data_IF_303312638380
#
_entry.id   IF_303312638380
#
_cell.length_a   1.000
_cell.length_b   1.000
_cell.length_c   1.000
_cell.angle_alpha   90.00
_cell.angle_beta   90.00
_cell.angle_gamma   90.00
#
_symmetry.space_group_name_H-M   'P 1'
#
loop_
_entity.id
_entity.type
_entity.pdbx_description
1 polymer ?
#
# COMPACT_ATOMS: atom_id res chain seq x y z
N UNK A 1 28.29 -7.12 -24.48
CA UNK A 1 28.44 -6.19 -24.56
C UNK A 1 27.60 -4.94 -23.79
N UNK A 2 27.28 -5.25 -22.42
CA UNK A 2 25.96 -4.18 -22.78
C UNK A 2 26.37 -3.27 -20.98
N UNK A 3 28.14 -3.07 -21.29
CA UNK A 3 28.68 -2.18 -20.34
C UNK A 3 28.85 -0.79 -20.40
N UNK A 4 27.57 -0.29 -21.01
CA UNK A 4 27.28 1.27 -21.60
C UNK A 4 26.04 1.96 -20.38
N UNK A 5 26.05 2.47 -19.73
CA UNK A 5 25.01 3.30 -18.97
C UNK A 5 24.60 2.71 -17.86
N UNK A 6 25.53 2.18 -17.00
CA UNK A 6 25.64 2.78 -15.50
C UNK A 6 26.06 4.21 -15.46
N UNK A 7 24.88 4.95 -15.74
CA UNK A 7 24.75 6.34 -14.72
C UNK A 7 25.59 6.53 -13.59
N UNK A 8 26.39 6.86 -13.72
CA UNK A 8 26.86 7.35 -12.07
C UNK A 8 25.82 8.18 -10.92
N UNK A 9 25.17 7.38 -10.54
CA UNK A 9 24.19 8.07 -9.80
C UNK A 9 24.93 8.92 -8.65
N UNK A 10 25.09 10.28 -8.42
CA UNK A 10 25.91 10.63 -7.48
C UNK A 10 25.48 10.80 -6.02
N UNK A 11 24.14 10.28 -5.93
CA UNK A 11 23.85 10.39 -4.35
C UNK A 11 23.76 9.01 -3.45
N UNK A 12 24.53 7.58 -5.11
CA UNK A 12 24.29 6.21 -3.99
C UNK A 12 26.21 5.82 -3.28
N UNK A 13 25.62 5.84 -2.31
CA UNK A 13 26.48 4.99 -1.28
C UNK A 13 27.10 3.93 -2.29
N UNK A 14 28.66 3.08 -1.90
CA UNK A 14 29.10 1.72 -2.87
C UNK A 14 28.74 0.83 -2.27
N UNK A 15 28.01 0.51 -1.12
CA UNK A 15 27.02 -0.58 -0.72
C UNK A 15 25.28 -0.67 -1.71
N UNK A 16 24.85 0.73 -2.03
CA UNK A 16 23.97 0.95 -2.64
C UNK A 16 24.08 0.73 -4.17
N UNK A 17 25.05 0.78 -4.54
CA UNK A 17 25.66 0.27 -5.86
C UNK A 17 25.46 -0.87 -5.97
N UNK A 18 26.65 -1.51 -4.91
CA UNK A 18 26.48 -3.04 -5.10
C UNK A 18 25.03 -3.33 -5.20
N UNK A 19 24.40 -3.13 -4.15
CA UNK A 19 22.92 -3.85 -3.97
C UNK A 19 22.44 -3.32 -5.68
N UNK A 20 22.16 -2.20 -6.22
CA UNK A 20 21.47 -1.79 -7.74
C UNK A 20 22.68 -3.07 -8.40
N UNK A 21 23.29 -3.07 -8.50
CA UNK A 21 23.92 -4.33 -9.36
C UNK A 21 23.51 -6.14 -9.41
N UNK A 22 23.30 -6.03 -7.82
CA UNK A 22 22.84 -7.33 -7.57
C UNK A 22 21.11 -7.13 -7.81
N UNK A 23 20.80 -5.91 -8.30
CA UNK A 23 19.31 -5.96 -8.36
C UNK A 23 18.98 -5.89 -10.01
N UNK A 24 19.89 -5.41 -10.83
CA UNK A 24 19.83 -4.91 -12.33
C UNK A 24 19.71 -6.77 -12.63
N UNK A 25 18.97 -7.05 -13.88
CA UNK A 25 19.13 -8.39 -14.32
C UNK A 25 20.46 -8.73 -15.18
N UNK A 26 21.23 -9.98 -14.87
CA UNK A 26 22.43 -10.21 -15.55
C UNK A 26 21.84 -10.58 -16.69
N UNK A 27 22.40 -10.81 -17.68
CA UNK A 27 22.09 -11.43 -19.06
C UNK A 27 22.18 -13.00 -18.61
N UNK A 28 23.40 -13.57 -17.94
CA UNK A 28 23.63 -14.42 -17.38
C UNK A 28 22.61 -15.62 -16.75
N UNK A 29 21.77 -14.45 -16.27
CA UNK A 29 20.21 -14.93 -14.93
C UNK A 29 19.37 -15.73 -16.30
N UNK A 30 19.41 -15.04 -17.65
CA UNK A 30 18.42 -15.24 -18.43
C UNK A 30 18.72 -16.97 -18.70
N UNK A 31 17.41 -18.01 -18.53
CA UNK A 31 17.50 -19.23 -19.67
C UNK A 31 17.08 -19.23 -20.58
N UNK A 32 17.52 -19.25 -21.58
CA UNK A 32 17.96 -19.67 -23.12
C UNK A 32 17.32 -20.98 -23.01
N UNK A 33 15.92 -21.82 -23.39
CA UNK A 33 15.45 -22.46 -24.09
C UNK A 33 15.42 -22.87 -25.42
N UNK A 34 16.01 -24.50 -25.39
CA UNK A 34 16.43 -24.63 -26.80
C UNK A 34 14.79 -25.02 -27.55
N UNK A 35 14.91 -25.20 -28.66
CA UNK A 35 13.34 -25.25 -29.20
C UNK A 35 12.81 -26.69 -28.89
N UNK A 36 13.51 -27.66 -28.82
CA UNK A 36 13.42 -28.61 -28.15
C UNK A 36 13.03 -28.88 -26.60
N UNK A 37 13.40 -27.50 -25.95
CA UNK A 37 13.00 -27.80 -24.44
C UNK A 37 11.88 -26.84 -24.22
N UNK A 38 11.22 -26.04 -25.54
CA UNK A 38 9.84 -25.26 -25.35
C UNK A 38 8.88 -26.33 -25.71
N UNK A 39 9.25 -26.68 -26.48
CA UNK A 39 8.08 -27.95 -27.33
C UNK A 39 8.08 -29.18 -25.77
N UNK A 40 8.70 -29.06 -25.54
CA UNK A 40 8.08 -30.21 -24.51
C UNK A 40 7.68 -29.65 -23.12
N UNK A 41 7.99 -28.43 -23.16
CA UNK A 41 7.52 -28.03 -21.91
C UNK A 41 5.76 -27.68 -22.59
N UNK A 42 5.62 -27.03 -23.49
CA UNK A 42 4.11 -26.97 -24.34
C UNK A 42 3.60 -27.99 -24.24
N UNK A 43 4.46 -29.42 -24.64
CA UNK A 43 3.79 -30.84 -24.60
C UNK A 43 3.17 -31.09 -23.24
N UNK A 44 3.97 -30.88 -21.95
CA UNK A 44 3.53 -31.31 -20.73
C UNK A 44 2.07 -30.54 -20.51
N UNK A 45 2.22 -28.89 -20.83
CA UNK A 45 1.75 -28.01 -20.74
C UNK A 45 0.13 -29.04 -21.13
N UNK A 46 -0.08 -29.15 -22.30
CA UNK A 46 -1.18 -29.88 -22.88
C UNK A 46 -1.53 -31.36 -22.50
N UNK A 47 -0.86 -32.20 -21.98
CA UNK A 47 -1.23 -33.07 -21.37
C UNK A 47 -1.44 -32.57 -20.07
N UNK A 48 -1.14 -31.43 -19.34
CA UNK A 48 -2.00 -31.43 -18.12
C UNK A 48 -3.34 -31.13 -18.61
N UNK A 49 -3.59 -30.38 -19.62
CA UNK A 49 -5.08 -29.63 -19.99
C UNK A 49 -5.64 -31.03 -20.34
N UNK A 50 -5.15 -31.94 -21.09
CA UNK A 50 -5.87 -32.92 -21.42
C UNK A 50 -6.26 -34.08 -20.22
N UNK A 51 -5.88 -34.10 -19.41
CA UNK A 51 -5.91 -35.18 -17.87
C UNK A 51 -6.96 -34.39 -17.39
N UNK A 52 -7.07 -33.02 -17.67
CA UNK A 52 -8.34 -32.09 -16.85
C UNK A 52 -9.58 -32.74 -17.41
N UNK A 53 -9.29 -32.59 -18.95
CA UNK A 53 -10.60 -32.90 -19.84
C UNK A 53 -11.30 -34.49 -19.63
N UNK A 54 -9.80 -35.19 -19.79
CA UNK A 54 -10.46 -36.46 -19.08
C UNK A 54 -11.20 -36.98 -18.70
N UNK A 55 -10.37 -36.39 -16.89
CA UNK A 55 -10.84 -36.57 -15.94
C UNK A 55 -12.61 -35.67 -15.51
N UNK A 56 -12.71 -35.17 -16.03
CA UNK A 56 -14.30 -34.01 -16.49
C UNK A 56 -15.22 -35.53 -17.43
N UNK A 57 -14.49 -35.65 -18.55
CA UNK A 57 -15.51 -36.70 -19.71
C UNK A 57 -16.11 -38.08 -18.86
N UNK A 58 -14.55 -38.09 -17.94
CA UNK A 58 -15.11 -39.83 -16.92
C UNK A 58 -16.07 -39.88 -16.28
N UNK A 59 -16.38 -38.31 -15.71
CA UNK A 59 -17.22 -37.93 -14.78
C UNK A 59 -18.84 -38.09 -15.68
N UNK A 60 -18.77 -37.17 -16.71
CA UNK A 60 -20.43 -37.03 -17.39
C UNK A 60 -20.72 -38.09 -17.87
N UNK A 61 -19.81 -39.14 -18.22
CA UNK A 61 -20.39 -40.25 -18.33
C UNK A 61 -21.34 -41.44 -17.76
N UNK A 62 -21.26 -41.29 -16.20
CA UNK A 62 -21.89 -41.62 -15.40
C UNK A 62 -23.36 -41.29 -14.82
N UNK A 63 -23.64 -39.75 -15.34
CA UNK A 63 -25.03 -39.38 -15.13
C UNK A 63 -25.87 -39.00 -15.39
N UNK A 64 -25.74 -39.80 -16.84
CA UNK A 64 -27.02 -39.96 -18.05
C UNK A 64 -28.17 -40.79 -17.69
N UNK A 65 -28.49 -41.04 -16.86
CA UNK A 65 -29.67 -41.70 -16.63
C UNK A 65 -30.18 -41.81 -15.08
N UNK A 66 -31.45 -40.94 -14.92
CA UNK A 66 -32.37 -40.96 -13.78
C UNK A 66 -33.63 -40.23 -13.54
N UNK A 67 -34.60 -40.19 -13.30
CA UNK A 67 -35.83 -39.42 -13.20
C UNK A 67 -35.89 -38.19 -11.56
N UNK A 68 -34.10 -38.23 -11.23
CA UNK A 68 -34.42 -37.28 -10.25
C UNK A 68 -32.87 -36.12 -10.05
N UNK A 69 -33.04 -35.40 -11.16
CA UNK A 69 -32.34 -34.44 -12.12
C UNK A 69 -31.66 -33.85 -10.60
N UNK A 70 -32.64 -33.52 -9.91
CA UNK A 70 -32.00 -32.51 -8.92
C UNK A 70 -30.85 -32.98 -7.66
N UNK A 71 -31.48 -34.05 -7.13
CA UNK A 71 -30.17 -34.72 -6.06
C UNK A 71 -28.90 -35.48 -7.14
N UNK A 72 -29.36 -36.40 -8.43
CA UNK A 72 -28.08 -36.23 -9.37
C UNK A 72 -26.92 -35.15 -9.47
N UNK A 73 -27.60 -33.74 -9.79
CA UNK A 73 -27.07 -32.58 -9.73
C UNK A 73 -26.09 -32.27 -9.03
N UNK A 74 -26.54 -32.83 -8.10
CA UNK A 74 -26.26 -32.19 -6.60
C UNK A 74 -24.96 -33.48 -6.30
N UNK A 75 -25.11 -34.61 -6.66
CA UNK A 75 -24.04 -35.31 -6.63
C UNK A 75 -23.23 -34.81 -7.65
N UNK A 76 -23.00 -35.14 -8.98
CA UNK A 76 -22.31 -34.87 -10.03
C UNK A 76 -21.71 -33.57 -9.29
N UNK A 77 -22.04 -32.47 -8.68
CA UNK A 77 -21.50 -30.60 -8.44
C UNK A 77 -20.68 -31.35 -7.31
N UNK A 78 -20.79 -32.24 -6.75
CA UNK A 78 -19.70 -32.80 -5.21
C UNK A 78 -18.77 -33.13 -5.71
N UNK A 79 -18.87 -34.39 -6.75
CA UNK A 79 -18.09 -35.17 -7.45
C UNK A 79 -17.25 -34.38 -8.65
N UNK A 80 -17.92 -33.61 -8.97
CA UNK A 80 -16.88 -32.18 -9.94
C UNK A 80 -15.93 -31.53 -8.81
N UNK A 81 -16.22 -31.18 -8.27
CA UNK A 81 -15.74 -30.34 -7.36
C UNK A 81 -14.31 -30.91 -6.27
N UNK A 82 -14.79 -32.35 -6.23
CA UNK A 82 -13.59 -33.22 -5.67
C UNK A 82 -12.75 -33.37 -6.58
N UNK A 83 -12.69 -34.18 -8.33
CA UNK A 83 -12.23 -34.02 -9.12
C UNK A 83 -11.17 -33.03 -9.28
N UNK A 84 -11.89 -31.57 -9.22
CA UNK A 84 -11.17 -30.79 -9.46
C UNK A 84 -10.40 -30.30 -8.00
N UNK A 85 -10.38 -30.76 -7.23
CA UNK A 85 -9.93 -30.11 -5.57
C UNK A 85 -8.55 -31.31 -5.81
N UNK A 86 -8.58 -32.52 -6.20
CA UNK A 86 -7.84 -33.92 -6.52
C UNK A 86 -6.89 -33.50 -7.49
N UNK A 87 -7.09 -32.78 -8.69
CA UNK A 87 -6.17 -32.16 -9.82
C UNK A 87 -5.42 -31.59 -9.29
N UNK A 88 -6.23 -30.66 -8.42
CA UNK A 88 -5.66 -28.81 -8.31
C UNK A 88 -4.30 -29.44 -7.08
N UNK A 89 -4.47 -30.32 -6.31
CA UNK A 89 -3.55 -30.78 -5.48
C UNK A 89 -2.65 -31.48 -6.15
N UNK A 90 -3.11 -32.50 -6.45
CA UNK A 90 -1.85 -33.30 -7.36
C UNK A 90 -0.78 -32.30 -8.40
N UNK A 91 -1.46 -31.39 -8.86
CA UNK A 91 -0.39 -30.05 -10.33
C UNK A 91 0.29 -29.61 -8.59
N UNK A 92 -0.46 -29.17 -7.74
CA UNK A 92 0.34 -28.51 -6.22
C UNK A 92 1.44 -29.19 -6.37
N UNK A 93 1.42 -30.44 -5.88
CA UNK A 93 2.12 -31.31 -5.22
C UNK A 93 3.51 -31.72 -6.28
N UNK A 94 3.46 -32.01 -7.75
CA UNK A 94 3.70 -32.22 -8.43
C UNK A 94 4.70 -31.45 -8.76
N UNK A 95 4.33 -29.64 -9.00
CA UNK A 95 5.12 -28.55 -9.34
C UNK A 95 5.59 -28.23 -7.94
N UNK A 96 5.44 -28.79 -6.58
CA UNK A 96 6.68 -28.35 -5.10
C UNK A 96 8.01 -29.00 -5.61
N UNK A 97 7.34 -30.64 -5.53
CA UNK A 97 8.83 -31.34 -6.06
C UNK A 97 9.51 -30.76 -7.32
N UNK A 98 8.92 -30.53 -8.55
CA UNK A 98 10.17 -30.09 -9.49
C UNK A 98 10.37 -28.93 -9.42
N UNK A 99 10.06 -28.19 -8.17
CA UNK A 99 10.55 -26.62 -8.05
C UNK A 99 11.88 -27.10 -6.62
N UNK A 100 11.46 -28.06 -5.38
CA UNK A 100 12.17 -27.72 -4.57
C UNK A 100 13.32 -29.56 -4.66
N UNK A 101 13.10 -29.91 -5.68
CA UNK A 101 14.05 -30.93 -5.85
C UNK A 101 15.69 -30.33 -6.36
N UNK A 102 15.48 -29.75 -7.46
CA UNK A 102 16.54 -28.35 -8.08
C UNK A 102 17.07 -27.77 -7.43
N UNK A 103 16.08 -26.91 -6.02
CA UNK A 103 16.36 -26.32 -5.58
C UNK A 103 17.36 -26.66 -4.33
N UNK A 104 17.20 -27.70 -3.49
CA UNK A 104 17.57 -28.51 -2.51
C UNK A 104 19.02 -28.91 -3.15
N UNK A 105 19.29 -29.26 -4.30
CA UNK A 105 20.47 -29.69 -5.25
C UNK A 105 21.14 -28.78 -5.12
N UNK A 106 20.84 -27.79 -5.85
CA UNK A 106 21.38 -26.46 -6.43
C UNK A 106 22.50 -26.24 -4.60
N UNK A 107 21.46 -26.00 -3.55
CA UNK A 107 21.90 -25.35 -2.58
C UNK A 107 22.91 -26.24 -1.65
N UNK A 108 22.39 -27.20 -1.57
CA UNK A 108 22.52 -28.55 -0.27
C UNK A 108 23.68 -29.90 -1.40
N UNK A 109 23.51 -30.21 -2.77
CA UNK A 109 24.28 -31.57 -2.61
C UNK A 109 25.37 -31.04 -3.86
N UNK A 110 25.59 -30.06 -3.92
CA UNK A 110 26.84 -29.52 -5.23
C UNK A 110 26.61 -29.37 -6.36
N UNK A 111 25.79 -28.23 -6.47
CA UNK A 111 25.40 -28.17 -8.25
C UNK A 111 26.53 -28.77 -9.14
N UNK A 112 25.99 -29.84 -9.55
CA UNK A 112 26.46 -30.80 -10.37
C UNK A 112 26.12 -30.92 -12.22
N UNK A 113 25.35 -30.18 -12.59
CA UNK A 113 24.77 -29.71 -13.27
C UNK A 113 25.02 -28.46 -13.58
N UNK A 114 24.84 -27.83 -14.94
CA UNK A 114 25.13 -26.62 -15.08
C UNK A 114 24.08 -25.66 -14.89
N UNK A 115 22.51 -25.97 -15.45
CA UNK A 115 21.55 -25.95 -14.71
C UNK A 115 21.27 -25.44 -12.75
N UNK A 116 21.37 -26.71 -12.39
CA UNK A 116 21.64 -26.48 -11.11
C UNK A 116 22.98 -25.40 -10.49
N UNK A 117 23.72 -24.82 -11.31
CA UNK A 117 25.20 -24.20 -10.50
C UNK A 117 24.47 -22.77 -11.24
N UNK A 118 23.69 -22.96 -12.32
CA UNK A 118 22.70 -21.38 -12.42
C UNK A 118 21.75 -20.86 -11.76
N UNK A 119 21.10 -22.03 -11.31
CA UNK A 119 20.39 -21.60 -10.12
C UNK A 119 20.43 -21.56 -8.73
N UNK A 120 21.65 -21.97 -8.64
CA UNK A 120 22.18 -21.65 -7.01
C UNK A 120 22.29 -20.34 -6.87
N UNK A 121 23.14 -19.84 -7.93
CA UNK A 121 23.38 -17.93 -8.29
C UNK A 121 22.33 -17.55 -8.18
N UNK A 122 21.01 -17.70 -8.80
CA UNK A 122 19.84 -16.82 -8.59
C UNK A 122 19.41 -17.31 -7.33
N UNK A 123 19.19 -18.35 -6.69
CA UNK A 123 18.89 -18.28 -5.17
C UNK A 123 19.65 -17.42 -4.49
N UNK A 124 20.93 -17.80 -4.69
CA UNK A 124 21.83 -16.99 -3.44
C UNK A 124 21.36 -14.99 -3.59
N UNK A 125 20.88 -14.83 -4.70
CA UNK A 125 20.81 -13.38 -5.37
C UNK A 125 19.62 -13.25 -4.66
N UNK A 126 18.48 -14.34 -4.66
CA UNK A 126 16.82 -13.91 -4.33
C UNK A 126 17.37 -13.75 -2.42
N UNK A 127 18.08 -14.70 -1.96
CA UNK A 127 18.33 -14.21 -0.64
C UNK A 127 18.84 -13.36 0.19
N UNK A 128 20.26 -13.41 -0.89
CA UNK A 128 20.67 -11.82 -0.03
C UNK A 128 19.52 -10.42 -0.40
N UNK A 129 19.15 -10.24 -1.64
CA UNK A 129 17.88 -9.39 -1.98
C UNK A 129 17.13 -9.22 -1.05
N UNK A 130 16.11 -10.50 -0.27
CA UNK A 130 15.15 -10.67 -0.08
C UNK A 130 15.80 -10.46 1.95
N UNK A 131 17.03 -10.55 2.69
CA UNK A 131 17.47 -10.40 4.03
C UNK A 131 17.50 -8.65 3.60
N UNK A 132 17.71 -7.81 2.60
CA UNK A 132 18.28 -6.42 2.36
C UNK A 132 16.89 -6.17 2.56
N UNK A 133 15.95 -6.73 1.88
CA UNK A 133 14.74 -5.95 1.64
C UNK A 133 13.74 -6.29 3.09
N UNK A 134 13.85 -6.96 3.78
CA UNK A 134 13.36 -7.18 4.86
C UNK A 134 14.14 -6.10 5.75
N UNK A 135 15.36 -5.82 5.82
CA UNK A 135 16.35 -4.65 6.60
C UNK A 135 15.38 -3.30 6.64
N UNK A 136 15.49 -3.07 5.17
CA UNK A 136 15.07 -1.72 4.12
C UNK A 136 13.36 -1.82 4.90
N UNK A 137 12.75 -2.91 4.84
CA UNK A 137 11.40 -2.59 5.30
C UNK A 137 11.31 -2.23 6.69
N UNK A 138 12.16 -2.86 7.62
CA UNK A 138 12.44 -2.75 9.07
C UNK A 138 12.61 -1.58 9.65
N UNK A 139 13.59 -1.08 8.48
CA UNK A 139 14.15 0.43 8.86
C UNK A 139 12.77 1.21 8.26
N UNK A 140 12.43 1.06 7.27
CA UNK A 140 10.85 1.78 7.01
C UNK A 140 10.09 2.11 8.07
N UNK A 141 9.21 1.01 8.40
CA UNK A 141 8.11 0.57 9.21
C UNK A 141 8.84 1.76 10.86
N UNK A 142 10.05 1.47 11.31
CA UNK A 142 10.61 2.14 12.13
C UNK A 142 10.22 3.61 11.92
N UNK A 143 11.01 4.08 10.52
CA UNK A 143 10.95 5.54 10.32
C UNK A 143 9.61 6.26 10.34
N UNK A 144 8.52 5.34 9.50
CA UNK A 144 7.47 5.51 9.66
C UNK A 144 6.66 5.99 11.42
N UNK A 145 6.76 4.98 12.23
CA UNK A 145 6.30 4.83 13.47
C UNK A 145 7.39 5.94 14.39
N UNK A 146 8.30 6.38 13.95
CA UNK A 146 8.55 7.61 14.48
C UNK A 146 8.26 9.41 13.95
N UNK A 147 8.19 8.96 12.91
CA UNK A 147 7.32 10.12 11.95
C UNK A 147 5.64 10.27 12.60
N UNK A 148 5.06 9.26 12.59
CA UNK A 148 3.30 9.26 13.31
C UNK A 148 3.52 10.03 14.69
N UNK A 149 4.62 9.35 15.26
CA UNK A 149 4.85 9.81 16.80
C UNK A 149 4.86 11.12 16.75
N UNK A 150 6.19 11.83 16.02
CA UNK A 150 6.27 12.61 16.07
C UNK A 150 4.91 14.21 15.54
N UNK A 151 4.47 13.19 14.55
CA UNK A 151 3.19 14.26 14.18
C UNK A 151 1.99 14.33 15.52
N UNK A 152 1.64 13.20 16.22
CA UNK A 152 0.87 13.48 17.25
C UNK A 152 1.49 14.45 18.32
N UNK A 153 2.58 14.16 18.66
CA UNK A 153 3.16 14.99 19.42
C UNK A 153 3.33 16.39 19.15
N UNK A 154 3.34 16.74 18.07
CA UNK A 154 3.07 17.99 17.09
C UNK A 154 2.05 18.61 17.92
N UNK A 155 0.93 17.64 17.17
CA UNK A 155 -0.57 18.52 17.14
C UNK A 155 -0.93 18.21 18.69
N UNK A 156 -0.50 17.73 20.00
CA UNK A 156 -0.61 17.97 21.15
C UNK A 156 0.24 19.36 21.78
N UNK A 157 1.35 19.32 21.04
CA UNK A 157 1.37 21.09 21.22
C UNK A 157 1.53 21.89 21.18
N UNK A 158 0.63 21.77 19.55
CA UNK A 158 -0.66 22.83 18.99
C UNK A 158 -1.70 22.94 19.73
N UNK A 159 -2.25 21.77 20.49
CA UNK A 159 -3.05 22.32 21.14
C UNK A 159 -3.06 22.86 22.80
N UNK A 160 -2.07 22.57 23.17
CA UNK A 160 -1.75 23.10 24.79
C UNK A 160 -1.08 24.34 24.32
N UNK A 161 -0.18 24.62 22.65
CA UNK A 161 0.06 26.35 22.63
C UNK A 161 -1.68 26.74 22.82
N UNK A 162 -2.44 26.76 21.99
CA UNK A 162 -3.86 26.95 22.05
C UNK A 162 -4.59 27.33 23.17
N UNK A 163 -4.71 26.30 23.85
CA UNK A 163 -5.21 26.42 25.03
C UNK A 163 -4.30 27.31 26.61
N UNK A 164 -3.00 27.38 25.91
CA UNK A 164 -1.87 28.37 26.42
C UNK A 164 -2.50 29.82 26.07
N UNK A 165 -2.72 30.01 24.86
CA UNK A 165 -2.83 31.11 24.39
C UNK A 165 -4.63 31.61 25.04
N UNK A 166 -5.08 30.92 24.63
CA UNK A 166 -6.88 31.05 25.11
C UNK A 166 -6.44 31.68 26.58
N UNK A 167 -5.83 30.97 27.46
CA UNK A 167 -5.51 31.30 28.72
C UNK A 167 -4.79 32.43 29.27
N UNK A 168 -3.90 33.20 28.29
CA UNK A 168 -3.55 34.39 28.43
C UNK A 168 -3.97 35.20 27.74
N UNK A 169 -5.01 34.81 26.66
CA UNK A 169 -5.89 36.15 26.58
C UNK A 169 -6.95 36.58 26.95
N UNK A 170 -7.44 35.30 28.04
CA UNK A 170 -8.26 35.71 29.32
C UNK A 170 -7.88 36.31 30.48
N UNK A 171 -6.55 35.95 30.65
CA UNK A 171 -6.12 36.97 31.92
C UNK A 171 -5.44 38.52 31.24
N UNK A 172 -5.28 38.49 30.26
CA UNK A 172 -5.05 39.84 29.28
C UNK A 172 -6.73 40.60 29.30
N UNK A 173 -7.47 39.93 29.49
CA UNK A 173 -8.76 40.42 28.43
C UNK A 173 -10.11 41.37 29.93
N UNK A 174 -9.30 41.14 31.09
CA UNK A 174 -9.46 42.55 32.11
C UNK A 174 -8.66 43.10 32.23
N UNK A 175 -7.46 42.93 31.88
CA UNK A 175 -6.10 43.75 32.41
C UNK A 175 -6.44 44.94 30.60
N UNK A 176 -7.11 46.10 30.90
CA UNK A 176 -6.96 46.93 30.06
C UNK A 176 -5.99 47.71 29.92
N UNK A 177 -5.18 47.44 31.49
CA UNK A 177 -4.61 48.82 32.07
C UNK A 177 -2.91 49.23 31.28
N UNK A 178 -2.94 47.98 30.63
CA UNK A 178 -1.38 47.91 29.18
C UNK A 178 -2.13 49.49 28.24
N UNK A 179 -3.45 49.38 28.12
CA UNK A 179 -3.67 50.20 26.83
C UNK A 179 -3.50 51.50 27.38
N UNK A 180 -3.69 51.69 28.55
CA UNK A 180 -3.85 52.99 29.15
C UNK A 180 -2.63 53.53 29.83
N UNK A 181 -1.48 52.28 29.98
CA UNK A 181 -0.23 52.36 30.09
C UNK A 181 1.21 52.85 29.05
N UNK A 182 0.43 52.33 27.49
CA UNK A 182 1.17 52.80 26.42
C UNK A 182 0.83 54.31 25.90
N UNK A 183 2.23 54.94 26.39
CA UNK A 183 2.65 56.39 26.72
C UNK A 183 2.94 56.88 24.82
N UNK A 184 3.21 55.32 23.75
CA UNK A 184 3.65 55.76 22.78
C UNK A 184 1.87 56.19 21.38
N UNK A 185 2.05 57.34 21.16
CA UNK A 185 0.82 57.79 20.21
C UNK A 185 0.60 56.97 19.00
N UNK A 186 2.09 56.02 18.17
CA UNK A 186 2.21 55.43 17.03
C UNK A 186 1.31 54.52 17.63
N UNK A 187 2.25 53.57 18.14
CA UNK A 187 1.77 52.15 18.68
C UNK A 187 0.06 51.92 18.99
N UNK A 188 -0.10 53.03 19.45
CA UNK A 188 -1.43 53.26 19.94
C UNK A 188 -2.65 53.28 18.39
N UNK A 189 -2.05 54.19 17.52
CA UNK A 189 -2.47 54.15 16.24
C UNK A 189 -2.46 52.53 15.07
N UNK A 190 -1.59 51.94 15.27
CA UNK A 190 -1.00 50.72 14.67
C UNK A 190 -2.25 49.43 15.04
N UNK A 191 -2.12 49.65 16.77
CA UNK A 191 -3.38 48.66 17.36
C UNK A 191 -4.44 49.20 16.87
N UNK A 192 -5.08 50.43 16.75
CA UNK A 192 -6.45 50.86 16.35
C UNK A 192 -6.45 49.86 15.04
N UNK A 193 -5.54 50.51 14.10
CA UNK A 193 -6.23 49.82 12.99
C UNK A 193 -5.66 48.15 12.89
N UNK A 194 -5.20 47.45 13.55
CA UNK A 194 -4.99 46.13 13.66
C UNK A 194 -6.62 45.46 13.98
N UNK A 195 -7.30 46.43 14.82
CA UNK A 195 -8.41 46.09 15.45
C UNK A 195 -9.28 46.05 14.70
N UNK A 196 -9.51 47.22 13.39
CA UNK A 196 -10.35 47.62 13.08
C UNK A 196 -10.04 46.49 11.54
N UNK A 197 -8.73 46.33 11.17
CA UNK A 197 -8.39 45.21 10.15
C UNK A 197 -9.12 43.56 10.71
N UNK A 198 -8.71 43.83 12.04
CA UNK A 198 -9.39 42.28 12.64
C UNK A 198 -10.78 41.95 12.13
N UNK A 199 -11.74 42.86 12.90
CA UNK A 199 -13.14 43.03 12.68
C UNK A 199 -13.78 43.22 10.82
N UNK A 200 -12.84 43.88 10.27
CA UNK A 200 -13.11 43.68 9.16
C UNK A 200 -13.13 41.63 8.37
N UNK A 201 -11.83 41.73 8.48
CA UNK A 201 -11.60 40.12 8.38
C UNK A 201 -12.75 39.33 9.40
N UNK A 202 -13.20 39.44 10.19
CA UNK A 202 -13.78 38.50 11.13
C UNK A 202 -15.46 38.51 10.29
N UNK A 203 -15.58 39.97 9.66
CA UNK A 203 -17.30 40.13 9.04
C UNK A 203 -17.20 39.33 7.64
N UNK A 204 -15.91 39.38 7.15
CA UNK A 204 -15.83 39.05 5.70
C UNK A 204 -16.27 37.66 5.87
N UNK A 205 -15.15 37.14 6.84
CA UNK A 205 -15.00 35.28 7.04
C UNK A 205 -16.48 34.80 7.50
N UNK A 206 -17.58 35.25 8.28
CA UNK A 206 -18.93 35.30 8.47
C UNK A 206 -19.89 35.12 7.69
N UNK A 207 -19.31 36.51 6.45
CA UNK A 207 -20.35 36.60 5.50
C UNK A 207 -20.08 35.34 4.33
N UNK A 208 -18.89 35.11 4.49
CA UNK A 208 -18.65 33.87 3.66
C UNK A 208 -19.02 32.87 4.13
N UNK A 209 -18.66 32.38 5.12
CA UNK A 209 -19.48 31.30 5.99
C UNK A 209 -21.06 31.23 5.79
N UNK A 210 -21.74 32.42 6.30
CA UNK A 210 -23.04 32.38 6.25
C UNK A 210 -23.57 32.04 4.13
N UNK A 211 -22.50 32.12 3.53
CA UNK A 211 -23.27 32.35 1.96
C UNK A 211 -22.94 30.48 1.83
N UNK A 212 -21.44 30.06 2.24
CA UNK A 212 -21.65 28.65 2.00
C UNK A 212 -22.04 27.70 2.82
N UNK A 213 -22.54 28.22 3.94
CA UNK A 213 -23.79 27.00 4.59
C UNK A 213 -25.05 27.29 3.83
N UNK A 214 -25.26 28.62 3.29
CA UNK A 214 -27.14 28.93 2.69
C UNK A 214 -26.58 27.74 0.95
N UNK A 215 -25.63 27.68 0.35
CA UNK A 215 -24.86 27.28 -0.42
C UNK A 215 -25.38 25.62 -0.12
N UNK A 216 -24.65 25.17 0.93
CA UNK A 216 -24.71 23.51 1.13
C UNK A 216 -26.34 23.05 1.42
N UNK A 217 -27.00 24.27 2.73
CA UNK A 217 -28.08 23.64 2.32
C UNK A 217 -29.03 23.91 1.59
N UNK A 218 -29.07 25.05 0.33
CA UNK A 218 -30.11 24.93 -0.64
C UNK A 218 -29.59 23.94 -1.84
N UNK A 219 -28.89 23.37 -1.75
CA UNK A 219 -28.01 22.63 -3.00
C UNK A 219 -28.97 20.89 -2.86
N UNK A 220 -29.77 20.87 -1.96
CA UNK A 220 -30.21 19.28 -1.31
C UNK A 220 -28.66 18.41 -1.55
N UNK A 221 -28.06 18.38 -1.27
CA UNK A 221 -27.02 17.76 -0.93
C UNK A 221 -27.32 17.27 0.56
N UNK A 222 -27.24 15.66 0.55
CA UNK A 222 -27.43 15.20 2.11
C UNK A 222 -26.06 15.39 2.97
N UNK A 223 -26.19 16.71 3.97
CA UNK A 223 -25.25 17.67 4.64
C UNK A 223 -24.74 16.50 5.72
N UNK A 224 -26.19 16.06 6.55
CA UNK A 224 -26.43 15.49 7.69
C UNK A 224 -25.29 14.15 7.94
N UNK A 225 -25.23 13.46 6.76
CA UNK A 225 -24.46 12.41 6.90
C UNK A 225 -22.64 12.61 6.64
N UNK A 226 -22.30 13.61 6.37
CA UNK A 226 -21.06 13.87 5.81
C UNK A 226 -20.67 14.76 7.30
N UNK A 227 -19.50 15.08 8.25
CA UNK A 227 -19.20 15.37 9.27
C UNK A 227 -18.47 16.92 8.66
N UNK A 228 -18.33 16.68 7.70
CA UNK A 228 -17.22 18.07 6.95
C UNK A 228 -17.93 19.35 7.00
N UNK A 229 -19.39 18.97 6.03
CA UNK A 229 -20.32 19.58 5.80
C UNK A 229 -21.19 20.16 6.81
N UNK A 230 -21.25 18.46 7.97
CA UNK A 230 -22.41 19.06 9.20
C UNK A 230 -21.21 20.28 9.80
N UNK A 231 -19.76 20.64 10.04
CA UNK A 231 -19.29 21.30 10.91
C UNK A 231 -19.30 22.77 9.65
N UNK A 232 -19.38 22.60 8.82
CA UNK A 232 -19.73 23.72 7.86
C UNK A 232 -21.07 24.50 7.84
N UNK A 233 -22.29 23.68 8.52
CA UNK A 233 -23.74 23.97 8.33
C UNK A 233 -24.11 24.52 9.71
N UNK A 234 -23.34 23.32 10.72
CA UNK A 234 -23.62 23.90 12.42
C UNK A 234 -22.80 25.03 12.65
N UNK A 235 -23.32 25.88 13.12
CA UNK A 235 -22.70 27.27 14.33
C UNK A 235 -22.46 26.04 15.67
N UNK A 236 -20.98 25.95 15.88
CA UNK A 236 -20.60 25.47 17.14
C UNK A 236 -19.87 26.46 18.30
N UNK A 237 -20.46 27.99 17.60
CA UNK A 237 -20.61 29.30 18.35
C UNK A 237 -21.42 30.23 19.20
N UNK A 238 -22.47 29.35 19.37
CA UNK A 238 -23.49 29.75 20.37
C UNK A 238 -23.41 29.08 21.87
N UNK A 239 -22.07 29.31 22.26
CA UNK A 239 -21.70 29.45 23.48
C UNK A 239 -20.88 30.45 23.95
#
# INVERSE_FOLDING_TARGET
>A
MTSANLRSLPHLGPGELALLNLATDDPRDTVLLSDKEALILQLYHQIQEQQLEKALLEQDTELLSGDNAEEELAKAERELLEARATYTVRRKAVGTVLMTDPALKAVHLKATTPAERALHRLINRRDVLSTVHENLNAMHTASLQKLTGLEVKNLQLHQKNQELVRELLSLTEDDESWREDLDDPELKSQLEQLEADHRRSKARWEVMKSIASAIVVGSEVNWAEDETLTALVLDESDD
#
